data_IF_665784970171
#
_entry.id   IF_665784970171
#
_cell.length_a   1.000
_cell.length_b   1.000
_cell.length_c   1.000
_cell.angle_alpha   90.00
_cell.angle_beta   90.00
_cell.angle_gamma   90.00
#
_symmetry.space_group_name_H-M   'P 1'
#
loop_
_entity.id
_entity.type
_entity.pdbx_description
1 polymer ?
#
# COMPACT_ATOMS: atom_id res chain seq x y z
N UNK A 1 29.67 27.91 31.01
CA UNK A 1 29.46 26.67 30.95
C UNK A 1 28.57 26.06 29.74
N UNK A 2 28.46 24.95 29.26
CA UNK A 2 27.68 24.43 28.04
C UNK A 2 27.40 23.20 28.47
N UNK A 3 26.10 23.31 28.00
CA UNK A 3 24.98 22.20 27.57
C UNK A 3 25.01 21.44 26.08
N UNK A 4 25.55 20.41 26.37
CA UNK A 4 25.45 19.47 25.45
C UNK A 4 24.34 18.54 25.24
N UNK A 5 23.46 18.42 23.98
CA UNK A 5 22.35 17.77 23.90
C UNK A 5 22.42 16.45 22.56
N UNK A 6 22.83 15.19 23.38
CA UNK A 6 22.78 14.21 22.28
C UNK A 6 21.61 13.67 22.16
N UNK A 7 21.40 12.38 20.96
CA UNK A 7 20.17 12.13 20.71
C UNK A 7 20.32 11.18 21.23
N UNK A 8 18.69 11.18 22.12
CA UNK A 8 18.40 9.97 22.82
C UNK A 8 18.33 8.47 22.21
N UNK A 9 18.40 8.46 20.96
CA UNK A 9 18.37 7.19 20.50
C UNK A 9 19.67 6.78 19.78
N UNK A 10 20.73 8.06 20.08
CA UNK A 10 22.35 7.42 19.94
C UNK A 10 22.74 8.05 20.67
N UNK A 11 22.80 8.22 21.93
CA UNK A 11 23.65 9.20 23.02
C UNK A 11 25.07 8.78 23.32
N UNK A 12 25.60 7.98 22.10
CA UNK A 12 27.38 7.88 22.35
C UNK A 12 27.52 8.67 21.07
N UNK A 13 26.30 9.14 20.33
CA UNK A 13 26.32 10.08 19.16
C UNK A 13 27.05 11.31 19.43
N UNK A 14 27.84 12.30 19.51
CA UNK A 14 28.36 13.46 20.12
C UNK A 14 28.84 14.58 18.89
N UNK A 15 28.13 15.31 19.06
CA UNK A 15 28.70 16.91 17.88
C UNK A 15 30.12 16.80 17.91
N UNK A 16 30.64 17.24 16.99
CA UNK A 16 31.97 16.77 16.57
C UNK A 16 32.66 18.50 17.40
N UNK A 17 31.81 19.06 17.50
CA UNK A 17 32.28 20.40 18.45
C UNK A 17 32.17 20.13 19.71
N UNK A 18 32.12 19.24 20.64
CA UNK A 18 31.82 18.84 22.23
C UNK A 18 33.12 17.67 22.31
N UNK A 19 33.28 17.39 21.36
CA UNK A 19 34.37 16.54 21.85
C UNK A 19 35.65 16.70 23.10
N UNK A 20 36.00 18.38 22.39
CA UNK A 20 37.15 18.87 23.46
C UNK A 20 36.44 18.59 25.10
N UNK A 21 35.45 19.21 24.87
CA UNK A 21 34.62 19.62 26.04
C UNK A 21 34.61 18.27 27.12
N UNK A 22 33.92 16.88 26.21
CA UNK A 22 33.88 16.02 27.17
C UNK A 22 35.36 15.25 27.99
N UNK A 23 35.97 15.71 27.53
CA UNK A 23 37.69 15.55 28.80
C UNK A 23 37.68 16.13 29.63
N UNK A 24 37.08 17.23 29.68
CA UNK A 24 36.85 18.21 31.49
C UNK A 24 35.95 17.64 32.01
N UNK A 25 35.52 18.99 32.98
CA UNK A 25 34.82 18.44 33.90
C UNK A 25 33.43 18.62 33.69
N UNK A 26 32.57 17.51 33.34
CA UNK A 26 30.83 16.81 33.25
C UNK A 26 30.31 16.45 33.99
N UNK A 27 29.45 17.04 34.22
CA UNK A 27 27.74 16.34 34.83
C UNK A 27 27.00 15.51 33.57
N UNK A 28 26.17 14.75 33.96
CA UNK A 28 25.48 13.98 33.35
C UNK A 28 24.18 13.61 34.01
N UNK A 29 23.13 13.74 33.39
CA UNK A 29 21.69 13.83 33.89
C UNK A 29 21.53 12.06 33.58
N UNK A 30 20.48 11.60 35.04
CA UNK A 30 20.23 10.17 34.66
C UNK A 30 20.14 9.11 33.15
N UNK A 31 19.10 9.40 32.50
CA UNK A 31 18.42 9.21 31.34
C UNK A 31 19.58 8.64 30.55
N UNK A 32 20.63 9.03 30.76
CA UNK A 32 22.12 8.48 29.68
C UNK A 32 22.25 7.17 29.89
N UNK A 33 22.60 5.99 28.61
CA UNK A 33 22.69 5.11 28.90
C UNK A 33 23.90 4.44 29.68
N UNK A 34 24.25 3.81 30.68
CA UNK A 34 25.87 3.79 31.67
C UNK A 34 26.77 3.70 31.12
N UNK A 35 27.00 3.27 29.63
CA UNK A 35 28.16 3.12 28.99
C UNK A 35 28.79 4.42 28.27
N UNK A 36 27.70 5.39 28.16
CA UNK A 36 28.31 6.96 28.28
C UNK A 36 28.66 7.66 29.24
N UNK A 37 28.18 7.31 30.73
CA UNK A 37 29.07 7.98 31.58
C UNK A 37 30.88 7.41 32.10
N UNK A 38 30.64 6.52 31.59
CA UNK A 38 31.76 5.64 32.10
C UNK A 38 32.73 5.53 30.72
N UNK A 39 32.46 6.72 29.93
CA UNK A 39 33.55 6.57 28.85
C UNK A 39 34.12 7.90 28.80
N UNK A 40 33.61 8.90 30.26
CA UNK A 40 33.80 9.88 30.13
C UNK A 40 34.96 9.94 31.11
N UNK A 41 36.40 10.99 31.28
CA UNK A 41 37.11 10.60 31.92
C UNK A 41 37.22 11.56 33.15
N UNK A 42 35.85 12.48 33.59
CA UNK A 42 35.45 12.95 34.86
C UNK A 42 33.72 13.15 35.02
N UNK A 43 33.11 12.12 34.58
CA UNK A 43 31.86 12.35 34.41
C UNK A 43 31.28 12.24 35.67
N UNK A 44 30.55 13.18 36.20
CA UNK A 44 30.08 13.00 37.36
C UNK A 44 28.14 13.04 37.56
N UNK A 45 27.24 12.47 37.96
CA UNK A 45 25.74 12.91 37.66
C UNK A 45 25.34 14.24 38.24
N UNK A 46 24.44 14.73 37.86
CA UNK A 46 23.99 16.11 38.12
C UNK A 46 23.50 16.15 39.42
N UNK A 47 23.29 15.46 40.10
CA UNK A 47 23.00 15.60 41.70
C UNK A 47 23.86 15.45 43.00
N UNK A 48 24.69 15.64 42.10
CA UNK A 48 26.75 15.52 43.28
C UNK A 48 27.41 16.70 43.04
N UNK A 49 28.04 17.12 43.72
CA UNK A 49 28.57 18.35 44.08
C UNK A 49 27.92 19.53 43.32
N UNK A 50 28.99 20.48 43.11
CA UNK A 50 28.88 21.93 42.73
C UNK A 50 28.63 21.84 41.15
N UNK A 51 27.91 23.12 40.30
CA UNK A 51 27.78 22.85 38.83
C UNK A 51 29.17 22.66 38.29
N UNK A 52 29.18 21.79 37.33
CA UNK A 52 30.25 21.33 36.05
C UNK A 52 30.40 22.28 34.94
N UNK A 53 31.39 22.52 34.29
CA UNK A 53 31.54 23.53 33.33
C UNK A 53 30.74 22.69 32.27
N UNK A 54 29.83 21.47 32.17
CA UNK A 54 29.70 21.17 31.69
C UNK A 54 28.61 20.32 31.70
N UNK A 55 27.16 20.35 31.19
CA UNK A 55 26.14 19.34 31.58
C UNK A 55 25.55 18.38 30.15
N UNK A 56 25.98 17.27 30.07
CA UNK A 56 26.11 16.18 28.97
C UNK A 56 24.46 16.10 29.39
N UNK A 57 23.16 15.56 28.37
CA UNK A 57 22.08 15.08 28.64
C UNK A 57 21.42 14.85 27.36
N UNK A 58 20.40 13.58 27.22
CA UNK A 58 19.93 13.35 26.00
C UNK A 58 18.22 14.32 26.15
N UNK A 59 17.85 14.39 27.40
CA UNK A 59 16.27 15.44 27.67
C UNK A 59 16.67 17.00 27.46
N UNK A 60 16.08 17.01 26.29
CA UNK A 60 16.02 18.65 26.47
C UNK A 60 15.18 19.58 27.82
N UNK A 61 14.03 18.63 27.60
CA UNK A 61 12.75 18.86 29.03
C UNK A 61 13.41 18.80 30.49
N UNK A 62 14.31 18.04 30.44
CA UNK A 62 15.38 17.73 32.15
C UNK A 62 15.28 19.25 32.63
N UNK A 63 14.71 19.15 33.82
CA UNK A 63 14.66 20.60 34.65
C UNK A 63 16.11 21.24 34.66
N UNK A 64 17.32 20.33 35.35
CA UNK A 64 18.50 20.90 34.83
C UNK A 64 18.88 21.52 33.33
N UNK A 65 18.59 20.84 32.54
CA UNK A 65 18.81 21.37 31.19
C UNK A 65 18.18 22.47 31.07
N UNK A 66 17.05 22.81 31.38
CA UNK A 66 16.10 24.05 31.01
C UNK A 66 16.54 25.16 31.90
N UNK A 67 17.24 25.37 33.17
CA UNK A 67 17.39 26.06 33.68
C UNK A 67 19.18 26.82 33.22
N UNK A 68 20.15 25.84 32.62
CA UNK A 68 21.37 26.27 32.04
C UNK A 68 20.74 26.91 31.09
N UNK A 69 19.81 26.43 30.00
CA UNK A 69 19.28 27.50 28.68
C UNK A 69 19.13 28.84 29.33
N UNK A 70 17.90 28.68 30.43
CA UNK A 70 17.18 29.88 30.79
C UNK A 70 18.51 31.06 31.03
N UNK A 71 19.23 30.29 31.76
CA UNK A 71 20.82 31.20 31.99
C UNK A 71 21.67 31.57 31.23
N UNK A 72 21.11 31.44 29.92
CA UNK A 72 22.30 31.72 28.70
C UNK A 72 23.37 31.00 28.12
N UNK A 73 23.69 29.99 29.12
CA UNK A 73 24.27 29.01 28.09
C UNK A 73 24.08 28.46 27.06
N UNK A 74 25.86 27.85 26.77
CA UNK A 74 25.87 28.19 25.46
C UNK A 74 25.32 26.36 24.88
N UNK A 75 24.56 25.98 24.07
CA UNK A 75 23.98 25.25 23.80
C UNK A 75 24.79 23.81 22.50
N UNK A 76 25.07 23.09 22.73
CA UNK A 76 25.75 22.42 21.48
C UNK A 76 24.86 21.08 21.33
N UNK A 77 24.03 20.63 20.17
CA UNK A 77 23.19 19.63 20.30
C UNK A 77 23.51 18.75 19.00
N UNK A 78 22.92 17.62 19.30
CA UNK A 78 22.94 16.71 18.31
C UNK A 78 21.53 17.65 17.05
N UNK A 79 21.64 17.17 15.51
CA UNK A 79 20.70 17.87 14.75
C UNK A 79 19.31 17.48 15.22
N UNK A 80 18.36 18.50 15.41
CA UNK A 80 17.32 18.06 15.31
C UNK A 80 16.69 16.77 14.64
N UNK A 81 15.95 15.61 15.70
CA UNK A 81 14.93 14.38 14.59
C UNK A 81 14.42 15.26 13.32
N UNK A 82 14.81 14.05 12.61
CA UNK A 82 14.93 14.13 10.80
C UNK A 82 13.69 14.18 10.61
N UNK A 83 12.57 14.45 9.89
CA UNK A 83 11.30 13.78 9.27
C UNK A 83 11.93 12.06 9.09
N UNK A 84 11.07 11.49 9.60
CA UNK A 84 10.49 9.98 8.99
C UNK A 84 11.78 8.87 10.07
N UNK A 85 11.69 9.98 11.29
CA UNK A 85 13.30 8.77 12.40
C UNK A 85 12.19 7.89 13.14
N UNK A 86 10.87 8.23 13.27
CA UNK A 86 9.93 6.79 13.97
C UNK A 86 9.63 5.86 13.40
N UNK A 87 10.30 5.78 11.70
CA UNK A 87 9.71 4.41 10.96
C UNK A 87 10.97 4.00 11.58
N UNK A 88 12.61 4.01 12.25
CA UNK A 88 13.30 3.88 12.34
C UNK A 88 12.87 2.64 13.80
N UNK A 89 12.64 3.59 14.49
CA UNK A 89 11.48 3.21 15.67
C UNK A 89 10.85 1.93 15.22
N UNK A 90 10.12 2.05 14.55
CA UNK A 90 8.84 1.06 14.27
C UNK A 90 9.71 -0.48 13.82
N UNK A 91 10.93 -0.09 12.65
CA UNK A 91 11.31 -1.21 12.33
C UNK A 91 12.31 -2.43 13.54
N UNK A 92 12.47 -1.36 14.86
CA UNK A 92 13.00 -2.23 15.80
C UNK A 92 12.13 -2.45 16.74
N UNK A 93 11.12 -2.16 16.96
CA UNK A 93 10.09 -2.57 17.32
C UNK A 93 9.44 -4.15 16.48
N UNK A 94 9.47 -4.35 15.48
CA UNK A 94 8.81 -4.80 14.65
C UNK A 94 9.84 -6.43 14.38
N UNK A 95 11.02 -6.22 14.95
CA UNK A 95 12.58 -6.87 15.10
C UNK A 95 12.28 -7.65 15.99
N UNK A 96 11.50 -6.79 17.52
CA UNK A 96 11.51 -7.30 18.47
C UNK A 96 10.19 -8.15 18.58
N UNK A 97 9.26 -7.58 17.99
CA UNK A 97 8.01 -8.40 18.40
C UNK A 97 8.05 -9.42 17.19
N UNK A 98 8.64 -9.69 15.81
CA UNK A 98 9.19 -11.09 15.36
C UNK A 98 9.77 -12.15 15.84
N UNK A 99 10.49 -11.90 16.46
CA UNK A 99 11.67 -12.47 17.59
C UNK A 99 10.93 -13.24 18.69
N UNK A 100 10.47 -11.81 19.50
CA UNK A 100 9.48 -12.54 21.11
C UNK A 100 8.25 -12.69 21.06
N UNK A 101 7.69 -11.98 20.03
CA UNK A 101 6.13 -12.21 20.08
C UNK A 101 5.28 -13.59 19.72
N UNK A 102 4.61 -13.98 20.31
CA UNK A 102 4.00 -15.43 20.14
C UNK A 102 3.17 -15.63 18.86
N UNK A 103 2.36 -14.32 18.17
CA UNK A 103 1.42 -14.38 17.25
C UNK A 103 2.41 -13.95 15.89
N UNK A 104 3.43 -12.98 16.56
CA UNK A 104 4.04 -12.38 15.28
C UNK A 104 4.73 -12.98 14.76
N UNK A 105 6.18 -14.18 15.45
CA UNK A 105 6.74 -15.01 14.97
C UNK A 105 6.11 -15.76 13.97
N UNK A 106 4.91 -16.42 14.20
CA UNK A 106 4.33 -17.04 13.68
C UNK A 106 3.25 -17.07 12.05
N UNK A 107 3.52 -15.73 11.86
CA UNK A 107 3.27 -15.11 10.67
C UNK A 107 3.60 -15.72 9.53
N UNK A 108 3.08 -15.55 8.36
CA UNK A 108 3.54 -15.75 6.82
C UNK A 108 3.18 -15.22 6.04
N UNK A 109 3.88 -14.88 4.50
CA UNK A 109 3.27 -13.72 3.63
C UNK A 109 1.69 -14.34 3.43
N UNK A 110 1.09 -15.56 3.44
CA UNK A 110 -0.21 -15.60 3.57
C UNK A 110 -1.00 -15.26 4.30
N UNK A 111 -0.59 -15.52 5.72
CA UNK A 111 -1.33 -15.56 6.95
C UNK A 111 -1.83 -13.96 6.63
N UNK A 112 -0.73 -12.87 6.45
CA UNK A 112 -1.12 -11.49 6.40
C UNK A 112 -1.84 -11.37 5.13
N UNK A 113 -1.85 -11.80 3.84
CA UNK A 113 -3.21 -11.12 3.26
C UNK A 113 -3.91 -10.65 3.60
N UNK A 114 -5.02 -11.47 4.43
CA UNK A 114 -6.21 -10.93 4.78
C UNK A 114 -6.27 -9.65 5.33
N UNK A 115 -5.05 -9.76 6.39
CA UNK A 115 -5.07 -8.22 6.75
C UNK A 115 -4.85 -7.21 6.21
N UNK A 116 -3.78 -7.22 5.04
CA UNK A 116 -3.72 -6.53 4.49
C UNK A 116 -4.69 -6.00 3.25
N UNK A 117 -5.72 -6.86 3.15
CA UNK A 117 -6.54 -6.47 2.60
C UNK A 117 -7.86 -5.72 2.80
N UNK A 118 -8.26 -6.59 4.83
CA UNK A 118 -8.88 -5.59 5.49
C UNK A 118 -8.60 -3.64 5.91
N UNK A 119 -7.63 -3.53 6.16
CA UNK A 119 -6.61 -2.36 5.83
C UNK A 119 -6.71 -1.29 5.14
N UNK A 120 -6.45 -1.90 3.70
CA UNK A 120 -6.55 -1.46 2.51
C UNK A 120 -8.06 -0.96 2.19
N UNK A 121 -9.12 -1.38 2.93
CA UNK A 121 -10.34 -1.13 2.42
C UNK A 121 -10.97 0.00 3.84
N UNK A 122 -10.30 -0.43 4.62
CA UNK A 122 -10.72 0.77 5.77
C UNK A 122 -9.98 1.92 5.44
N UNK A 123 -8.75 1.88 5.57
CA UNK A 123 -8.08 3.07 4.47
C UNK A 123 -8.61 3.67 3.36
N UNK A 124 -9.42 3.08 2.42
CA UNK A 124 -9.99 3.68 1.65
C UNK A 124 -11.72 4.24 2.29
N UNK A 125 -12.30 3.62 2.98
CA UNK A 125 -13.18 4.29 3.85
C UNK A 125 -12.67 5.68 4.53
N UNK A 126 -12.25 5.64 5.50
CA UNK A 126 -11.09 6.84 6.85
C UNK A 126 -11.09 8.02 4.84
N UNK A 127 -10.76 7.27 4.19
CA UNK A 127 -10.91 8.82 2.83
C UNK A 127 -12.09 9.29 2.21
N UNK A 128 -12.99 8.31 2.39
CA UNK A 128 -14.30 8.48 1.62
C UNK A 128 -14.86 9.61 2.69
N UNK A 129 -14.40 9.01 4.24
CA UNK A 129 -15.30 10.31 5.26
C UNK A 129 -14.56 11.17 5.32
N UNK A 130 -13.63 11.35 4.97
CA UNK A 130 -12.35 12.86 5.35
C UNK A 130 -12.12 13.08 6.81
N UNK A 131 -12.16 12.01 7.56
CA UNK A 131 -11.69 12.15 8.75
C UNK A 131 -9.81 11.36 8.74
N UNK A 132 -9.30 12.40 9.03
CA UNK A 132 -7.73 12.88 9.21
C UNK A 132 -7.29 12.08 10.46
N UNK A 133 -7.71 11.81 11.28
CA UNK A 133 -7.50 10.68 12.47
C UNK A 133 -7.14 9.33 12.07
N UNK A 134 -8.61 8.73 11.68
CA UNK A 134 -9.00 7.48 10.71
C UNK A 134 -7.59 7.44 9.89
N UNK A 135 -7.72 8.33 8.93
CA UNK A 135 -6.54 8.32 7.51
C UNK A 135 -5.21 7.70 8.24
N UNK A 136 -5.06 8.95 9.66
CA UNK A 136 -3.67 8.54 9.68
C UNK A 136 -3.14 7.20 10.26
N UNK A 137 -4.49 6.66 11.17
CA UNK A 137 -4.32 5.67 11.73
C UNK A 137 -4.22 4.50 10.91
N UNK A 138 -5.17 4.21 10.23
CA UNK A 138 -5.59 3.23 9.11
C UNK A 138 -3.54 3.32 8.30
N UNK A 139 -3.19 4.84 7.49
CA UNK A 139 -1.75 4.56 7.22
C UNK A 139 -0.87 3.88 7.62
N UNK A 140 -1.12 3.79 9.33
CA UNK A 140 -0.25 2.97 9.73
C UNK A 140 -0.75 1.70 10.02
N UNK A 141 -1.70 1.28 9.77
CA UNK A 141 -1.74 -0.38 9.45
C UNK A 141 -1.39 -0.74 8.59
N UNK A 142 -1.46 0.29 7.35
CA UNK A 142 -0.83 -0.50 6.32
C UNK A 142 0.74 -0.46 6.13
N UNK A 143 1.76 0.05 6.94
CA UNK A 143 2.90 0.62 7.18
C UNK A 143 3.22 -0.71 8.32
N UNK A 144 2.74 -0.95 9.36
CA UNK A 144 2.59 -2.46 9.82
C UNK A 144 2.91 -3.28 9.30
N UNK A 145 1.98 -4.03 8.26
CA UNK A 145 2.04 -4.89 6.89
C UNK A 145 3.36 -4.57 6.61
N UNK A 146 3.82 -3.60 5.43
CA UNK A 146 5.14 -3.36 4.83
C UNK A 146 5.90 -4.21 5.98
N UNK A 147 6.25 -3.38 7.07
CA UNK A 147 7.04 -4.29 8.30
C UNK A 147 7.45 -4.99 8.28
N UNK A 148 6.10 -6.02 8.66
CA UNK A 148 5.34 -7.89 8.58
C UNK A 148 6.30 -8.19 7.21
N UNK A 149 6.39 -7.80 6.05
CA UNK A 149 6.08 -8.76 4.99
C UNK A 149 7.96 -8.79 4.70
N UNK A 150 8.52 -7.16 4.91
CA UNK A 150 10.24 -7.26 5.02
C UNK A 150 10.69 -8.04 6.47
N UNK A 151 10.08 -8.08 7.58
CA UNK A 151 10.81 -8.39 8.27
C UNK A 151 11.02 -10.15 8.10
N UNK A 152 9.91 -10.44 7.66
CA UNK A 152 9.57 -12.14 7.27
C UNK A 152 10.42 -12.45 6.01
N UNK A 153 10.51 -11.26 5.14
CA UNK A 153 11.32 -11.60 3.70
C UNK A 153 12.92 -11.95 4.39
N UNK A 154 13.53 -11.19 5.70
CA UNK A 154 15.20 -11.72 5.99
C UNK A 154 14.89 -12.67 6.13
N UNK A 155 14.03 -13.45 6.97
CA UNK A 155 14.94 -14.90 7.15
C UNK A 155 14.66 -15.72 6.01
N UNK A 156 14.01 -15.66 4.94
CA UNK A 156 14.27 -16.26 3.74
C UNK A 156 15.59 -17.06 3.58
N UNK A 157 15.68 -18.01 3.13
CA UNK A 157 16.69 -18.87 3.01
C UNK A 157 17.56 -18.45 0.92
N UNK A 158 16.24 -17.75 0.40
CA UNK A 158 16.65 -17.44 -0.69
C UNK A 158 16.13 -15.93 -0.92
N UNK A 159 16.88 -15.23 -1.95
CA UNK A 159 16.27 -13.79 -2.46
C UNK A 159 15.74 -12.90 -1.37
N UNK A 160 16.36 -12.94 -0.04
CA UNK A 160 16.12 -12.41 1.46
C UNK A 160 16.49 -10.66 0.99
N UNK A 161 15.36 -10.24 1.45
CA UNK A 161 15.45 -8.61 1.36
C UNK A 161 14.82 -8.18 2.99
N UNK A 162 15.58 -6.58 3.53
CA UNK A 162 15.38 -6.25 4.06
C UNK A 162 14.13 -4.75 3.92
N UNK A 163 13.81 -4.22 5.44
CA UNK A 163 12.88 -3.12 4.98
C UNK A 163 13.74 -1.50 4.19
N UNK A 164 15.12 -1.34 4.34
CA UNK A 164 16.01 -0.96 3.82
C UNK A 164 16.04 -1.34 2.29
N UNK A 165 16.02 -2.49 1.48
CA UNK A 165 16.11 -2.71 0.60
C UNK A 165 14.73 -2.38 0.09
N UNK A 166 13.44 -2.70 0.83
CA UNK A 166 12.57 -2.01 0.15
C UNK A 166 12.30 -0.54 -0.06
N UNK A 167 12.55 0.25 0.72
CA UNK A 167 13.37 2.07 0.89
C UNK A 167 13.80 1.98 -0.41
N UNK A 168 15.18 1.33 -0.42
CA UNK A 168 16.04 1.77 -1.77
C UNK A 168 15.31 1.39 -2.86
N UNK A 169 14.50 0.22 -3.11
CA UNK A 169 13.55 -0.21 -4.58
C UNK A 169 12.68 0.96 -4.68
N UNK A 170 12.10 1.54 -4.00
CA UNK A 170 11.18 2.74 -3.87
C UNK A 170 12.16 4.36 -4.16
N UNK A 171 13.08 4.78 -3.54
CA UNK A 171 13.75 5.55 -4.07
C UNK A 171 14.51 5.29 -5.35
N UNK A 172 14.96 4.60 -5.53
CA UNK A 172 15.39 4.05 -7.40
C UNK A 172 14.92 4.54 -8.27
N UNK A 173 13.46 3.69 -8.04
CA UNK A 173 11.68 3.79 -8.83
C UNK A 173 11.20 5.27 -8.92
N UNK A 174 11.85 5.71 -8.07
CA UNK A 174 11.13 7.16 -7.99
C UNK A 174 11.94 8.30 -8.72
N UNK A 175 13.40 7.87 -7.82
CA UNK A 175 14.74 8.75 -8.82
C UNK A 175 14.51 8.26 -10.71
N UNK A 176 14.07 7.61 -10.94
CA UNK A 176 14.14 6.93 -12.23
C UNK A 176 12.91 7.26 -13.13
N UNK A 177 11.85 7.37 -12.69
CA UNK A 177 11.00 7.87 -13.29
C UNK A 177 10.09 9.59 -13.25
N UNK A 178 10.79 10.01 -12.24
CA UNK A 178 10.74 11.90 -11.95
C UNK A 178 11.71 12.65 -12.55
N UNK A 179 12.86 12.40 -12.92
CA UNK A 179 14.23 12.83 -12.78
C UNK A 179 14.08 14.49 -13.20
N UNK A 180 13.18 14.68 -13.60
CA UNK A 180 13.09 16.40 -13.59
C UNK A 180 12.26 16.97 -13.03
N UNK A 181 11.69 16.36 -11.96
CA UNK A 181 11.15 16.87 -10.63
C UNK A 181 12.12 17.32 -10.12
N UNK A 182 12.67 16.05 -9.97
CA UNK A 182 14.00 16.07 -8.65
C UNK A 182 14.74 16.67 -8.58
N UNK A 183 15.30 17.37 -10.35
CA UNK A 183 15.93 18.06 -10.11
C UNK A 183 16.38 19.33 -10.46
N UNK A 184 14.84 19.96 -9.54
CA UNK A 184 13.92 20.96 -9.83
C UNK A 184 14.04 21.63 -11.28
N UNK A 185 13.75 20.88 -12.43
CA UNK A 185 13.09 21.24 -13.46
C UNK A 185 11.29 21.67 -13.45
N UNK A 186 11.41 22.65 -14.29
CA UNK A 186 9.82 22.98 -14.41
C UNK A 186 9.25 21.77 -15.90
N UNK A 187 8.48 21.54 -15.31
CA UNK A 187 7.80 20.61 -16.47
C UNK A 187 6.45 20.35 -16.26
N UNK A 188 5.41 20.31 -17.86
CA UNK A 188 4.30 20.08 -17.69
C UNK A 188 3.64 19.23 -16.82
N UNK A 189 2.44 18.94 -16.37
CA UNK A 189 1.95 17.90 -15.95
C UNK A 189 1.36 16.33 -16.80
N UNK A 190 1.39 16.91 -18.16
CA UNK A 190 0.92 16.59 -19.39
C UNK A 190 2.30 15.61 -19.49
N UNK A 191 3.51 16.44 -19.57
CA UNK A 191 4.91 15.80 -20.53
C UNK A 191 5.37 15.15 -19.00
N UNK A 192 5.44 15.05 -17.69
CA UNK A 192 5.30 14.39 -16.50
C UNK A 192 4.50 13.14 -17.13
N UNK A 193 3.74 13.02 -17.11
CA UNK A 193 2.99 11.41 -16.85
C UNK A 193 3.01 10.79 -18.24
N UNK A 194 3.80 11.44 -19.22
CA UNK A 194 4.24 11.41 -20.67
C UNK A 194 5.97 9.95 -20.29
N UNK A 195 6.30 11.05 -19.45
CA UNK A 195 7.72 10.52 -19.15
C UNK A 195 7.53 9.64 -18.28
N UNK A 196 6.57 9.48 -17.02
CA UNK A 196 6.28 8.03 -16.01
C UNK A 196 6.46 7.11 -16.77
N UNK A 197 5.19 7.19 -17.95
CA UNK A 197 4.64 5.76 -18.84
C UNK A 197 6.12 5.52 -19.52
N UNK A 198 6.48 6.31 -19.95
CA UNK A 198 7.95 5.87 -21.02
C UNK A 198 8.93 5.19 -20.03
N UNK A 199 9.19 5.80 -18.76
CA UNK A 199 9.87 5.02 -18.48
C UNK A 199 9.68 4.07 -16.89
N UNK A 200 8.35 3.74 -16.95
CA UNK A 200 7.96 2.51 -16.42
C UNK A 200 7.53 1.24 -17.92
N UNK A 201 7.71 1.80 -19.04
CA UNK A 201 7.62 0.97 -20.34
C UNK A 201 9.00 0.44 -20.10
N UNK A 202 10.03 1.29 -19.97
CA UNK A 202 11.47 0.57 -20.58
C UNK A 202 11.87 0.14 -19.47
N UNK A 203 11.63 0.18 -17.66
CA UNK A 203 12.02 -1.08 -16.94
C UNK A 203 10.69 -1.90 -16.89
N UNK A 204 9.80 -2.32 -17.77
CA UNK A 204 9.17 -3.26 -18.14
C UNK A 204 9.72 -3.75 -19.13
N UNK A 205 10.30 -3.77 -20.24
CA UNK A 205 11.14 -4.32 -21.44
C UNK A 205 12.51 -4.79 -21.28
N UNK A 206 12.95 -4.07 -19.96
CA UNK A 206 14.21 -4.92 -19.63
C UNK A 206 14.05 -6.40 -18.47
N UNK A 207 12.91 -6.87 -17.98
CA UNK A 207 12.54 -7.95 -17.75
C UNK A 207 12.56 -8.87 -18.90
N UNK A 208 13.72 -9.67 -18.73
CA UNK A 208 13.50 -11.13 -19.61
C UNK A 208 12.49 -11.89 -19.13
N UNK A 209 12.03 -11.95 -18.52
CA UNK A 209 11.43 -13.15 -18.08
C UNK A 209 9.83 -12.77 -18.31
N UNK A 210 9.56 -11.49 -18.94
CA UNK A 210 8.41 -11.09 -19.87
C UNK A 210 8.30 -11.84 -21.15
N UNK A 211 7.62 -12.69 -21.46
CA UNK A 211 7.13 -13.41 -22.69
C UNK A 211 5.99 -12.67 -23.52
N UNK A 212 4.75 -12.14 -22.28
CA UNK A 212 3.75 -12.11 -22.81
C UNK A 212 2.77 -10.54 -22.52
N UNK A 213 2.25 -10.00 -23.09
CA UNK A 213 1.78 -8.37 -23.02
C UNK A 213 0.92 -8.57 -21.55
N UNK A 214 0.48 -9.60 -21.36
CA UNK A 214 -0.20 -9.70 -19.76
C UNK A 214 0.29 -10.33 -18.50
N UNK A 215 1.47 -10.67 -18.93
CA UNK A 215 2.63 -10.97 -17.59
C UNK A 215 2.66 -9.62 -16.97
N UNK A 216 2.92 -10.19 -15.56
CA UNK A 216 2.79 -9.49 -14.16
C UNK A 216 1.48 -8.51 -14.04
N UNK A 217 0.10 -9.24 -14.77
CA UNK A 217 -0.92 -8.44 -13.78
C UNK A 217 -1.36 -9.23 -12.95
N UNK A 218 -1.49 -8.64 -11.53
CA UNK A 218 -1.95 -9.21 -10.57
C UNK A 218 -2.95 -9.73 -10.80
N UNK A 219 -3.18 -11.05 -10.46
CA UNK A 219 -4.89 -11.70 -10.83
C UNK A 219 -5.37 -11.70 -9.76
N UNK A 220 -4.86 -11.49 -8.59
CA UNK A 220 -5.34 -11.34 -7.17
C UNK A 220 -6.51 -10.30 -6.98
N UNK A 221 -6.37 -9.22 -8.09
CA UNK A 221 -7.09 -7.94 -7.76
C UNK A 221 -8.79 -8.20 -7.82
N UNK A 222 -9.64 -7.30 -7.56
CA UNK A 222 -11.20 -7.39 -8.17
C UNK A 222 -11.51 -7.70 -9.14
N UNK A 223 -12.51 -8.49 -9.51
CA UNK A 223 -12.36 -9.09 -11.37
C UNK A 223 -12.25 -7.58 -12.35
N UNK A 224 -13.48 -7.20 -11.82
CA UNK A 224 -13.66 -5.64 -12.84
C UNK A 224 -12.17 -5.08 -13.26
N UNK A 225 -10.91 -4.24 -11.86
CA UNK A 225 -10.34 -4.10 -11.92
C UNK A 225 -9.16 -4.81 -12.64
N UNK A 226 -9.24 -6.30 -12.13
CA UNK A 226 -8.33 -6.77 -13.29
C UNK A 226 -8.76 -6.93 -14.71
N UNK A 227 -9.92 -7.12 -15.13
CA UNK A 227 -10.36 -6.88 -16.69
C UNK A 227 -9.78 -5.27 -16.99
N UNK A 228 -10.55 -4.55 -16.81
CA UNK A 228 -9.66 -3.10 -16.90
C UNK A 228 -7.85 -3.35 -16.92
N UNK A 229 -7.32 -3.53 -15.92
CA UNK A 229 -5.90 -3.78 -16.43
C UNK A 229 -5.56 -4.56 -17.63
N UNK A 230 -6.32 -5.55 -17.91
CA UNK A 230 -5.84 -6.81 -18.85
C UNK A 230 -6.28 -5.69 -20.38
N UNK A 231 -7.33 -5.75 -19.93
CA UNK A 231 -8.40 -4.73 -21.31
C UNK A 231 -6.80 -3.64 -21.74
N UNK A 232 -6.21 -2.95 -20.68
CA UNK A 232 -5.43 -1.38 -21.28
C UNK A 232 -4.57 -1.94 -21.90
N UNK A 233 -3.62 -3.50 -21.23
CA UNK A 233 -2.31 -4.44 -21.40
C UNK A 233 -2.26 -4.47 -22.71
N UNK A 234 -3.73 -5.47 -23.51
CA UNK A 234 -4.11 -5.66 -24.60
C UNK A 234 -3.94 -5.06 -25.85
N UNK A 235 -4.84 -3.68 -25.47
CA UNK A 235 -5.19 -2.95 -26.34
C UNK A 235 -3.65 -1.80 -26.67
N UNK A 236 -2.81 -1.96 -25.85
CA UNK A 236 -1.43 -1.44 -25.65
C UNK A 236 -0.55 -2.33 -26.75
N UNK A 237 -0.67 -3.48 -26.48
CA UNK A 237 0.05 -4.24 -27.36
C UNK A 237 -0.58 -4.48 -28.81
N UNK A 238 -1.52 -3.58 -29.17
CA UNK A 238 -1.96 -3.52 -30.37
C UNK A 238 -3.42 -4.66 -30.74
N UNK A 239 -4.27 -5.03 -29.68
CA UNK A 239 -4.74 -6.36 -29.92
C UNK A 239 -6.29 -5.27 -30.09
N UNK A 240 -6.74 -5.54 -31.64
CA UNK A 240 -7.72 -5.25 -31.97
C UNK A 240 -8.89 -5.40 -31.19
N UNK A 241 -9.21 -4.13 -30.61
CA UNK A 241 -10.82 -4.37 -29.55
C UNK A 241 -11.47 -5.30 -29.95
N UNK A 242 -12.08 -5.54 -31.38
CA UNK A 242 -13.08 -6.76 -31.56
C UNK A 242 -12.62 -8.35 -31.78
N UNK A 243 -11.62 -8.17 -30.94
CA UNK A 243 -11.16 -9.44 -30.42
C UNK A 243 -11.25 -9.55 -28.91
N UNK A 244 -11.46 -9.06 -28.23
CA UNK A 244 -11.84 -8.72 -27.09
C UNK A 244 -13.41 -9.40 -26.40
N UNK A 245 -13.50 -10.96 -26.03
CA UNK A 245 -14.82 -11.84 -25.64
C UNK A 245 -15.79 -10.40 -25.01
N UNK A 246 -17.26 -10.63 -25.36
CA UNK A 246 -18.08 -9.80 -24.99
C UNK A 246 -18.52 -10.03 -22.96
N UNK A 247 -17.68 -11.77 -22.76
CA UNK A 247 -17.70 -12.25 -21.31
C UNK A 247 -16.66 -10.89 -20.53
N UNK A 248 -15.76 -11.03 -21.04
CA UNK A 248 -14.58 -9.57 -20.21
C UNK A 248 -15.10 -7.89 -20.54
N UNK A 249 -15.91 -7.63 -21.28
CA UNK A 249 -16.51 -6.23 -21.34
C UNK A 249 -18.06 -6.07 -20.58
N UNK A 250 -18.56 -7.24 -20.66
CA UNK A 250 -19.93 -6.96 -19.84
C UNK A 250 -20.15 -7.77 -18.62
N UNK A 251 -21.14 -7.48 -17.87
CA UNK A 251 -20.95 -8.02 -16.39
C UNK A 251 -22.44 -8.13 -15.89
N UNK A 252 -22.74 -9.08 -15.65
CA UNK A 252 -24.21 -9.17 -15.12
C UNK A 252 -24.60 -9.60 -13.57
N UNK A 253 -25.00 -8.59 -12.95
CA UNK A 253 -25.01 -8.65 -11.63
C UNK A 253 -26.62 -9.57 -11.34
N UNK A 254 -26.97 -10.65 -10.81
CA UNK A 254 -28.04 -11.39 -10.46
C UNK A 254 -28.06 -11.78 -9.03
N UNK A 255 -29.16 -12.22 -8.24
CA UNK A 255 -29.22 -12.86 -6.98
C UNK A 255 -28.48 -14.26 -7.00
N UNK A 256 -28.71 -14.76 -8.31
CA UNK A 256 -28.17 -16.18 -8.41
C UNK A 256 -26.66 -16.57 -9.03
N UNK A 257 -25.91 -15.16 -9.36
CA UNK A 257 -24.93 -15.29 -10.05
C UNK A 257 -23.84 -14.77 -9.06
N UNK A 258 -22.40 -15.17 -8.71
CA UNK A 258 -21.38 -15.32 -8.43
C UNK A 258 -20.91 -14.04 -9.71
N UNK A 259 -21.21 -12.87 -9.66
CA UNK A 259 -20.54 -11.84 -11.03
C UNK A 259 -19.03 -11.86 -10.82
N UNK A 260 -18.51 -12.04 -9.94
CA UNK A 260 -17.06 -11.63 -8.99
C UNK A 260 -15.89 -12.64 -9.43
N UNK A 261 -16.71 -13.94 -9.68
CA UNK A 261 -15.89 -15.24 -10.07
C UNK A 261 -15.84 -15.61 -11.28
N UNK A 262 -17.27 -15.34 -11.78
CA UNK A 262 -17.61 -15.25 -13.27
C UNK A 262 -16.63 -14.38 -14.10
N UNK A 263 -16.61 -13.37 -13.93
CA UNK A 263 -15.61 -12.35 -14.75
C UNK A 263 -14.27 -12.49 -14.82
N UNK A 264 -14.09 -13.11 -13.22
CA UNK A 264 -12.54 -13.69 -13.00
C UNK A 264 -12.05 -14.51 -14.02
N UNK A 265 -13.04 -15.61 -14.12
CA UNK A 265 -12.63 -16.53 -14.62
C UNK A 265 -12.73 -16.29 -16.12
N UNK A 266 -13.38 -15.37 -16.79
CA UNK A 266 -13.20 -15.19 -18.22
C UNK A 266 -12.03 -14.27 -18.49
N UNK A 267 -11.69 -13.43 -16.91
CA UNK A 267 -10.91 -12.84 -17.75
C UNK A 267 -8.95 -13.26 -18.10
N UNK A 268 -9.14 -14.62 -16.95
CA UNK A 268 -8.35 -15.36 -16.83
C UNK A 268 -7.96 -16.41 -18.11
N UNK A 269 -9.31 -16.52 -18.65
CA UNK A 269 -9.61 -17.44 -19.98
C UNK A 269 -8.52 -16.46 -20.94
N UNK A 270 -9.26 -15.51 -21.32
CA UNK A 270 -8.95 -14.48 -21.80
C UNK A 270 -7.37 -14.19 -21.71
N UNK A 271 -6.49 -14.18 -20.59
CA UNK A 271 -5.32 -13.74 -20.72
C UNK A 271 -4.36 -15.16 -21.18
N UNK A 272 -4.74 -16.57 -20.76
CA UNK A 272 -4.82 -17.38 -21.37
C UNK A 272 -4.50 -18.07 -22.88
N UNK A 273 -5.65 -17.02 -23.44
CA UNK A 273 -5.69 -17.27 -25.24
C UNK A 273 -5.09 -16.19 -25.31
N UNK A 274 -4.61 -14.66 -24.82
CA UNK A 274 -3.44 -14.08 -25.44
C UNK A 274 -2.06 -14.32 -25.34
N UNK A 275 -1.54 -15.53 -24.21
CA UNK A 275 -0.42 -15.84 -23.82
C UNK A 275 -0.23 -17.15 -25.12
N UNK A 276 -1.40 -17.92 -25.38
CA UNK A 276 -1.09 -19.28 -26.37
C UNK A 276 -1.17 -18.31 -28.26
N UNK A 277 -1.79 -17.34 -28.45
CA UNK A 277 -1.81 -16.16 -29.55
C UNK A 277 -0.18 -15.96 -29.88
N UNK A 278 -0.03 -15.18 -28.62
CA UNK A 278 1.57 -14.68 -28.59
C UNK A 278 2.90 -15.77 -29.00
N UNK A 279 2.38 -16.79 -28.28
CA UNK A 279 3.50 -18.03 -28.37
C UNK A 279 3.27 -18.62 -29.76
N UNK A 280 2.20 -18.53 -30.56
CA UNK A 280 1.93 -18.86 -32.12
C UNK A 280 2.60 -18.09 -32.69
N UNK A 281 2.48 -16.71 -32.14
CA UNK A 281 3.22 -15.42 -33.65
C UNK A 281 4.39 -15.62 -33.38
N UNK A 282 5.47 -15.71 -32.01
CA UNK A 282 6.82 -16.00 -31.85
C UNK A 282 7.38 -17.55 -32.92
N UNK A 283 6.51 -18.37 -32.62
CA UNK A 283 6.36 -19.44 -33.65
C UNK A 283 6.89 -19.25 -35.01
N UNK A 284 5.69 -18.42 -35.39
CA UNK A 284 5.67 -18.85 -36.95
C UNK A 284 6.70 -17.37 -37.50
N UNK A 285 6.90 -16.62 -36.31
CA UNK A 285 8.14 -15.48 -36.74
C UNK A 285 9.53 -15.95 -37.01
N UNK A 286 9.86 -17.31 -36.22
CA UNK A 286 10.91 -18.26 -36.19
C UNK A 286 11.32 -19.11 -37.01
N UNK A 287 9.48 -19.61 -37.33
CA UNK A 287 9.95 -21.00 -38.62
C UNK A 287 10.17 -20.02 -40.02
N UNK A 288 9.86 -18.97 -40.34
CA UNK A 288 10.34 -17.95 -41.73
C UNK A 288 11.78 -17.60 -41.46
N UNK A 289 12.47 -17.32 -40.08
CA UNK A 289 14.04 -16.93 -39.94
C UNK A 289 14.71 -18.19 -39.52
N UNK A 290 15.60 -18.78 -40.52
CA UNK A 290 16.06 -20.31 -39.81
C UNK A 290 17.58 -20.47 -40.35
N UNK A 291 18.83 -21.00 -40.12
CA UNK A 291 18.44 -21.90 -39.14
C UNK A 291 19.33 -21.40 -37.51
N UNK A 292 18.58 -22.38 -36.67
CA UNK A 292 19.09 -22.44 -35.38
C UNK A 292 20.91 -22.56 -35.18
N UNK A 293 21.13 -21.33 -33.94
CA UNK A 293 21.90 -21.59 -33.03
C UNK A 293 22.13 -20.17 -32.18
N UNK A 294 22.39 -20.85 -30.86
CA UNK A 294 21.83 -19.40 -29.83
C UNK A 294 21.03 -18.41 -30.14
N UNK A 295 19.73 -18.45 -29.07
CA UNK A 295 19.76 -17.24 -27.83
C UNK A 295 18.19 -17.73 -27.50
N UNK A 296 18.07 -17.38 -25.95
CA UNK A 296 17.14 -16.93 -25.39
C UNK A 296 15.82 -16.25 -25.66
N UNK A 297 14.56 -16.73 -25.39
CA UNK A 297 12.95 -16.42 -25.34
C UNK A 297 13.33 -14.60 -25.56
N UNK A 298 13.41 -14.55 -27.04
CA UNK A 298 13.55 -13.14 -27.15
C UNK A 298 12.22 -12.50 -26.82
N UNK A 299 11.60 -11.54 -26.57
CA UNK A 299 10.82 -10.68 -25.85
C UNK A 299 10.06 -10.38 -27.97
N UNK A 300 8.58 -11.27 -27.55
CA UNK A 300 8.12 -10.55 -29.05
C UNK A 300 8.01 -9.84 -29.67
N UNK A 301 8.33 -8.41 -29.32
CA UNK A 301 8.33 -7.11 -30.35
C UNK A 301 6.89 -6.27 -30.67
N UNK A 302 6.82 -5.81 -31.44
CA UNK A 302 5.56 -5.05 -31.44
C UNK A 302 4.84 -6.18 -32.13
N UNK A 303 3.46 -6.76 -31.93
CA UNK A 303 2.30 -7.40 -33.16
C UNK A 303 1.81 -6.64 -33.51
N UNK A 304 1.57 -6.54 -34.95
CA UNK A 304 0.41 -6.29 -35.26
C UNK A 304 -0.48 -6.81 -35.49
N UNK A 305 -2.00 -5.67 -36.10
CA UNK A 305 -3.11 -6.33 -35.80
C UNK A 305 -3.30 -7.45 -36.99
N UNK A 306 -2.91 -7.88 -37.63
CA UNK A 306 -2.77 -8.61 -38.81
C UNK A 306 -2.49 -10.14 -38.51
N UNK A 307 -1.36 -10.09 -37.15
CA UNK A 307 -0.62 -11.29 -36.94
C UNK A 307 -1.49 -11.67 -35.88
N UNK A 308 -2.49 -10.74 -34.88
CA UNK A 308 -3.21 -11.15 -33.57
C UNK A 308 -4.35 -11.59 -34.33
N UNK A 309 -5.08 -10.74 -35.44
CA UNK A 309 -6.13 -11.69 -36.09
C UNK A 309 -5.62 -12.89 -36.94
N UNK A 310 -4.47 -12.89 -37.60
CA UNK A 310 -4.70 -14.60 -37.93
C UNK A 310 -4.43 -15.90 -37.39
N UNK A 311 -3.77 -15.68 -35.87
CA UNK A 311 -3.36 -16.37 -34.63
C UNK A 311 -4.54 -16.54 -34.11
N UNK A 312 -5.68 -15.65 -33.71
CA UNK A 312 -6.39 -15.59 -33.11
C UNK A 312 -7.54 -16.45 -32.95
N UNK A 313 -7.76 -17.57 -31.79
CA UNK A 313 -9.08 -18.38 -32.10
C UNK A 313 -9.97 -18.12 -32.68
N UNK A 314 -10.82 -18.64 -33.86
CA UNK A 314 -11.56 -18.24 -34.14
C UNK A 314 -12.64 -19.02 -32.78
N UNK A 315 -13.88 -18.03 -32.57
CA UNK A 315 -14.94 -17.95 -32.25
C UNK A 315 -15.55 -19.40 -32.05
N UNK A 316 -15.36 -20.32 -30.79
CA UNK A 316 -16.16 -21.49 -31.15
C UNK A 316 -17.53 -20.80 -31.80
N UNK A 317 -17.80 -21.76 -32.25
CA UNK A 317 -19.66 -21.31 -32.83
C UNK A 317 -20.67 -21.96 -32.07
N UNK A 318 -20.68 -21.25 -30.34
CA UNK A 318 -21.58 -21.46 -29.79
C UNK A 318 -23.21 -21.26 -30.53
N UNK A 319 -23.08 -22.68 -31.33
CA UNK A 319 -24.86 -22.51 -31.68
C UNK A 319 -25.79 -22.07 -30.88
N UNK A 320 -25.85 -20.92 -30.85
CA UNK A 320 -26.77 -20.49 -30.19
C UNK A 320 -28.60 -20.86 -31.03
N UNK A 321 -29.17 -21.95 -30.26
CA UNK A 321 -30.06 -22.25 -30.84
C UNK A 321 -30.65 -21.25 -29.80
N UNK A 322 -31.19 -19.94 -30.96
CA UNK A 322 -32.04 -19.79 -30.47
C UNK A 322 -33.21 -19.88 -30.24
N UNK A 323 -34.46 -19.96 -28.95
CA UNK A 323 -35.62 -20.51 -29.01
C UNK A 323 -36.38 -19.66 -29.66
N UNK A 324 -37.17 -20.76 -30.54
CA UNK A 324 -38.36 -20.29 -31.92
C UNK A 324 -39.01 -18.62 -30.69
N UNK A 325 -39.22 -17.62 -31.36
CA UNK A 325 -40.40 -16.57 -31.05
C UNK A 325 -41.27 -17.24 -30.56
N UNK A 326 -42.11 -16.63 -29.93
CA UNK A 326 -43.07 -17.04 -29.78
C UNK A 326 -44.25 -16.34 -30.72
N UNK A 327 -44.95 -16.88 -31.39
CA UNK A 327 -46.02 -15.77 -32.36
C UNK A 327 -47.02 -15.14 -31.61
N UNK A 328 -46.69 -14.12 -32.51
CA UNK A 328 -47.88 -13.13 -31.84
C UNK A 328 -49.04 -13.60 -32.58
N UNK A 329 -50.04 -13.88 -31.71
CA UNK A 329 -51.37 -14.63 -32.11
C UNK A 329 -52.11 -12.90 -31.44
N UNK A 330 -52.49 -12.14 -32.49
CA UNK A 330 -53.77 -11.54 -32.05
C UNK A 330 -55.32 -11.24 -32.08
N UNK A 331 -55.64 -11.62 -31.16
CA UNK A 331 -57.01 -11.15 -31.29
C UNK A 331 -58.54 -11.78 -31.99
N UNK A 332 -59.30 -12.61 -31.62
CA UNK A 332 -60.40 -12.40 -31.13
C UNK A 332 -61.22 -13.29 -30.43
N UNK A 333 -62.27 -12.52 -29.51
CA UNK A 333 -63.18 -13.31 -28.73
C UNK A 333 -62.72 -14.54 -27.91
N UNK A 334 -62.90 -13.34 -26.43
CA UNK A 334 -64.36 -14.39 -25.59
C UNK A 334 -64.22 -13.34 -24.25
N UNK A 335 -65.32 -12.50 -24.38
CA UNK A 335 -65.31 -11.91 -23.28
C UNK A 335 -66.54 -13.02 -22.42
N UNK A 336 -65.93 -12.93 -21.17
CA UNK A 336 -67.26 -13.03 -20.10
C UNK A 336 -66.48 -13.10 -18.77
N UNK A 337 -67.38 -12.63 -17.50
CA UNK A 337 -67.30 -12.42 -16.37
C UNK A 337 -66.10 -12.06 -15.75
N UNK A 338 -66.25 -11.02 -15.16
CA UNK A 338 -65.69 -9.75 -14.34
C UNK A 338 -66.61 -10.63 -12.80
N UNK A 339 -65.61 -10.80 -12.00
CA UNK A 339 -65.73 -11.38 -10.26
C UNK A 339 -65.25 -10.30 -10.01
N UNK A 340 -66.09 -9.20 -9.29
CA UNK A 340 -64.90 -8.07 -8.47
C UNK A 340 -65.18 -8.79 -6.79
N UNK A 341 -63.79 -8.54 -6.11
CA UNK A 341 -63.30 -8.85 -5.22
C UNK A 341 -63.44 -7.37 -4.53
N UNK A 342 -63.74 -6.92 -3.86
CA UNK A 342 -63.56 -5.73 -2.93
C UNK A 342 -63.32 -6.88 -1.54
N UNK A 343 -62.39 -6.39 -0.49
CA UNK A 343 -61.76 -6.64 0.69
C UNK A 343 -61.07 -5.26 1.42
N UNK A 344 -61.10 -4.50 1.97
CA UNK A 344 -61.14 -3.70 3.41
C UNK A 344 -59.45 -3.50 3.61
N UNK A 345 -60.07 -2.13 3.83
CA UNK A 345 -58.52 -1.32 4.77
C UNK A 345 -57.81 -2.44 5.99
N UNK A 346 -56.74 -1.64 6.29
CA UNK A 346 -55.80 -1.50 7.86
C UNK A 346 -54.24 -1.83 7.78
N UNK A 347 -53.83 -1.08 7.46
CA UNK A 347 -52.58 -1.40 7.92
C UNK A 347 -51.54 0.34 8.08
N UNK A 348 -52.08 0.81 9.37
CA UNK A 348 -51.20 1.66 10.44
C UNK A 348 -49.71 2.43 9.95
N UNK A 349 -49.97 3.17 9.80
CA UNK A 349 -48.28 3.68 8.97
C UNK A 349 -48.31 4.94 10.20
N UNK A 350 -47.01 4.89 10.93
CA UNK A 350 -46.87 5.94 11.98
C UNK A 350 -46.30 7.53 11.20
N UNK A 351 -47.21 8.37 12.19
CA UNK A 351 -46.66 9.58 11.44
C UNK A 351 -45.43 10.37 11.86
N UNK A 352 -44.16 10.79 11.27
CA UNK A 352 -43.45 11.58 11.74
C UNK A 352 -44.40 12.88 12.68
N UNK A 353 -43.87 13.14 13.32
CA UNK A 353 -43.44 14.35 14.44
C UNK A 353 -42.26 15.02 14.52
N UNK A 354 -42.20 16.17 14.13
CA UNK A 354 -40.53 17.28 14.34
C UNK A 354 -41.72 17.75 15.87
N UNK A 355 -40.83 17.85 16.60
CA UNK A 355 -40.38 19.03 17.79
C UNK A 355 -39.32 19.10 18.20
N UNK A 356 -38.21 19.94 17.68
CA UNK A 356 -37.14 20.55 18.84
C UNK A 356 -37.35 21.51 19.57
N UNK A 357 -36.57 21.61 21.09
CA UNK A 357 -36.31 22.51 21.87
C UNK A 357 -35.39 21.76 22.79
N UNK A 358 -33.88 22.52 22.90
CA UNK A 358 -33.04 22.41 23.65
C UNK A 358 -32.56 22.35 25.00
N UNK A 359 -31.48 21.38 25.60
CA UNK A 359 -30.99 21.53 26.94
C UNK A 359 -29.63 21.68 26.63
N UNK A 360 -29.78 22.96 27.61
CA UNK A 360 -28.33 23.90 27.88
C UNK A 360 -27.74 22.51 29.08
N UNK A 361 -25.97 23.20 29.83
CA UNK A 361 -25.63 21.48 29.95
C UNK A 361 -25.31 22.26 31.25
N UNK A 362 -25.26 21.05 32.37
CA UNK A 362 -24.79 20.74 33.84
C UNK A 362 -23.35 20.41 33.85
N UNK A 363 -22.33 21.09 33.95
CA UNK A 363 -21.13 20.88 35.19
C UNK A 363 -21.20 19.96 36.14
N UNK A 364 -20.81 18.71 36.85
CA UNK A 364 -20.02 18.95 37.87
C UNK A 364 -19.06 17.38 38.37
N UNK A 365 -18.69 17.55 38.93
CA UNK A 365 -17.29 16.41 39.03
C UNK A 365 -17.44 15.11 39.67
N UNK A 366 -16.63 14.21 40.26
CA UNK A 366 -15.76 13.72 41.22
C UNK A 366 -15.99 12.35 41.48
N UNK A 367 -15.37 11.39 40.62
CA UNK A 367 -14.60 10.50 41.83
C UNK A 367 -15.60 9.29 42.02
N UNK A 368 -15.00 8.20 43.15
CA UNK A 368 -14.70 6.53 41.97
C UNK A 368 -15.36 5.42 42.59
N UNK A 369 -15.67 4.27 42.28
CA UNK A 369 -15.89 2.83 43.10
C UNK A 369 -15.18 1.98 42.60
N UNK A 370 -14.17 1.78 43.81
CA UNK A 370 -13.30 0.57 43.36
C UNK A 370 -14.68 -0.72 43.57
N UNK A 371 -14.41 -1.72 42.99
CA UNK A 371 -14.85 -3.20 43.38
C UNK A 371 -14.05 -4.19 43.01
N UNK A 372 -13.28 -4.92 43.79
CA UNK A 372 -12.40 -5.99 43.50
C UNK A 372 -12.55 -7.39 43.46
N UNK A 373 -12.40 -8.64 43.47
CA UNK A 373 -12.25 -9.72 42.31
C UNK A 373 -13.11 -10.87 42.60
N UNK A 374 -13.48 -11.74 41.38
CA UNK A 374 -13.32 -13.25 41.30
C UNK A 374 -12.86 -13.63 40.27
#
# INVERSE_FOLDING_TARGET
>A
MTVILVDPRRPSLVPVEAVELLGGDVQYTEELPIKVPWSLPSGRPVFTGDDAAVLLSSDRQHPEVQARLAAGERLIAAPEPQAGERLVDAVAIMDKLRTAGPWESEQTHDSLRRYLLEETYELFDAVHRGDLNELRDELGDVLLQVLFHARIAEEASQHAFTIDDVADALVRKLGNRVPAVLAGESISLEDQLAQWEQRKAAERSGDERRISCVDDVPTAQPALALAQKVIARVLTAGLPPELIPASVVSVTVAAERDAENELRTHVLEFMDTVRAVESAIAANRRDTDTPSELDVVAPLGAVTAEEWRRHWPAPAAEALELPLVPEVVTDDDLLDDVDTVRVDEELDLPELTDDVEPAEPDDEADQPNSVEPQ
#
